data_IF_681687232681
#
_entry.id   IF_681687232681
#
_cell.length_a   1.000
_cell.length_b   1.000
_cell.length_c   1.000
_cell.angle_alpha   90.00
_cell.angle_beta   90.00
_cell.angle_gamma   90.00
#
_symmetry.space_group_name_H-M   'P 1'
#
loop_
_entity.id
_entity.type
_entity.pdbx_description
1 polymer ?
#
# COMPACT_ATOMS: atom_id res chain seq x y z
N UNK A 1 -17.75 28.14 28.81
CA UNK A 1 -16.62 27.44 29.59
C UNK A 1 -15.54 27.95 27.93
N UNK A 2 -14.57 28.05 28.27
CA UNK A 2 -13.81 27.95 26.80
C UNK A 2 -12.65 26.76 27.21
N UNK A 3 -13.27 25.17 25.74
CA UNK A 3 -12.27 24.68 26.00
C UNK A 3 -10.88 25.06 25.30
N UNK A 4 -10.06 24.75 26.61
CA UNK A 4 -8.80 24.84 26.31
C UNK A 4 -8.02 24.35 25.24
N UNK A 5 -8.06 24.98 24.20
CA UNK A 5 -7.09 24.71 22.97
C UNK A 5 -6.25 23.52 23.16
N UNK A 6 -5.91 22.79 23.16
CA UNK A 6 -4.81 21.56 23.36
C UNK A 6 -4.18 21.89 21.77
N UNK A 7 -3.13 22.38 22.30
CA UNK A 7 -1.67 22.28 21.19
C UNK A 7 -1.24 21.11 20.46
N UNK A 8 -1.29 20.76 19.11
CA UNK A 8 -1.15 19.83 18.34
C UNK A 8 0.11 19.53 18.95
N UNK A 9 0.58 18.41 19.35
CA UNK A 9 1.60 17.83 19.24
C UNK A 9 2.03 16.80 18.13
N UNK A 10 3.60 16.50 18.42
CA UNK A 10 4.84 16.01 16.86
C UNK A 10 3.56 14.35 16.85
N UNK A 11 3.07 14.06 17.39
CA UNK A 11 2.38 12.96 17.04
C UNK A 11 0.92 13.23 16.37
N UNK A 12 0.29 14.43 16.55
CA UNK A 12 -0.92 15.04 15.69
C UNK A 12 -0.39 15.15 13.89
N UNK A 13 0.97 16.08 14.29
CA UNK A 13 1.31 15.97 12.86
C UNK A 13 2.26 15.04 12.17
N UNK A 14 2.45 13.92 12.92
CA UNK A 14 2.94 12.22 12.08
C UNK A 14 1.57 11.81 11.73
N UNK A 15 0.47 11.93 12.39
CA UNK A 15 -0.68 11.39 12.65
C UNK A 15 -1.46 10.98 11.38
N UNK A 16 -1.62 12.68 10.43
CA UNK A 16 -1.85 12.21 9.20
C UNK A 16 -1.41 11.70 8.12
N UNK A 17 0.00 11.73 8.56
CA UNK A 17 0.95 11.17 7.69
C UNK A 17 1.06 9.57 7.58
N UNK A 18 0.18 9.05 8.64
CA UNK A 18 -0.02 7.32 8.66
C UNK A 18 1.28 6.58 9.29
N UNK A 19 2.15 7.59 10.29
CA UNK A 19 3.92 6.51 9.50
C UNK A 19 3.70 5.20 9.63
N UNK A 20 3.42 4.24 9.93
CA UNK A 20 3.11 2.93 10.80
C UNK A 20 2.81 2.27 9.45
N UNK A 21 2.52 3.23 8.28
CA UNK A 21 2.26 2.28 6.87
C UNK A 21 3.35 2.43 6.20
N UNK A 22 3.78 3.68 6.17
CA UNK A 22 5.46 3.77 5.26
C UNK A 22 6.03 3.14 4.82
N UNK A 23 6.40 2.19 5.91
CA UNK A 23 6.90 0.90 6.46
C UNK A 23 7.41 -0.03 4.76
N UNK A 24 5.78 0.22 4.15
CA UNK A 24 5.23 -0.53 2.94
C UNK A 24 6.22 -0.29 1.93
N UNK A 25 6.44 0.83 1.64
CA UNK A 25 7.74 1.29 0.83
C UNK A 25 8.76 0.85 0.88
N UNK A 26 9.13 0.30 2.05
CA UNK A 26 10.51 0.16 2.26
C UNK A 26 10.42 -1.16 1.53
N UNK A 27 9.35 -1.83 1.94
CA UNK A 27 9.06 -3.52 1.11
C UNK A 27 9.02 -3.51 0.31
N UNK A 28 8.51 -2.67 -0.80
CA UNK A 28 8.64 -2.75 -2.03
C UNK A 28 9.30 -2.12 -3.07
N UNK A 29 9.81 -0.88 -2.70
CA UNK A 29 11.32 -0.43 -2.95
C UNK A 29 12.13 -1.78 -3.13
N UNK A 30 12.31 -1.99 -1.96
CA UNK A 30 13.65 -3.50 -1.74
C UNK A 30 13.63 -4.32 -2.58
N UNK A 31 11.94 -4.66 -3.03
CA UNK A 31 11.77 -5.99 -3.65
C UNK A 31 12.18 -5.18 -5.52
N UNK A 32 11.73 -4.32 -5.97
CA UNK A 32 12.59 -3.98 -6.77
C UNK A 32 13.65 -3.46 -7.41
N UNK A 33 14.21 -3.40 -6.18
CA UNK A 33 15.90 -2.86 -5.77
C UNK A 33 16.49 -4.79 -6.52
N UNK A 34 15.82 -5.38 -6.03
CA UNK A 34 16.14 -6.78 -5.76
C UNK A 34 16.38 -7.61 -7.13
N UNK A 35 15.22 -7.16 -7.75
CA UNK A 35 15.27 -7.43 -9.25
C UNK A 35 15.77 -6.97 -9.83
N UNK A 36 15.82 -5.37 -9.48
CA UNK A 36 17.63 -5.14 -10.53
C UNK A 36 18.52 -5.70 -10.28
N UNK A 37 19.16 -5.72 -9.14
CA UNK A 37 20.17 -6.16 -8.68
C UNK A 37 20.70 -7.73 -9.21
N UNK A 38 19.27 -8.33 -8.95
CA UNK A 38 19.39 -9.74 -9.53
C UNK A 38 19.79 -10.06 -11.24
N UNK A 39 19.04 -9.21 -12.15
CA UNK A 39 19.22 -9.14 -13.12
C UNK A 39 20.97 -8.29 -13.94
N UNK A 40 21.42 -7.20 -13.01
CA UNK A 40 22.12 -6.21 -13.25
C UNK A 40 23.84 -6.77 -12.20
N UNK A 41 23.50 -7.71 -11.10
CA UNK A 41 24.86 -7.83 -10.40
C UNK A 41 25.16 -6.26 -9.88
N UNK A 42 24.85 -5.34 -10.00
CA UNK A 42 25.00 -3.58 -9.11
C UNK A 42 23.67 -2.97 -9.79
N UNK A 43 23.66 -2.06 -8.33
CA UNK A 43 22.67 -1.09 -8.02
C UNK A 43 23.41 -0.09 -7.88
N UNK A 44 22.80 1.57 -8.44
CA UNK A 44 23.35 2.88 -7.89
C UNK A 44 22.29 3.21 -6.46
N UNK A 45 23.32 3.00 -4.99
CA UNK A 45 22.26 2.90 -4.34
C UNK A 45 21.60 4.43 -4.01
N UNK A 46 22.49 5.54 -4.56
CA UNK A 46 21.90 6.80 -4.45
C UNK A 46 20.43 7.06 -5.69
N UNK A 47 20.46 6.33 -6.31
CA UNK A 47 18.96 5.99 -7.16
C UNK A 47 18.04 5.75 -6.21
N UNK A 48 18.65 4.23 -5.76
CA UNK A 48 17.63 3.57 -4.81
C UNK A 48 16.65 4.65 -3.68
N UNK A 49 17.30 5.07 -2.70
CA UNK A 49 17.50 5.81 -1.79
C UNK A 49 16.46 6.88 -2.62
N UNK A 50 16.46 7.66 -3.62
CA UNK A 50 15.90 8.59 -4.20
C UNK A 50 14.59 7.93 -4.48
N UNK A 51 14.42 6.87 -5.04
CA UNK A 51 12.83 5.84 -5.45
C UNK A 51 12.25 5.61 -3.85
N UNK A 52 12.90 5.39 -3.07
CA UNK A 52 12.24 5.18 -1.78
C UNK A 52 11.86 6.70 -1.06
N UNK A 53 12.76 7.88 -1.07
CA UNK A 53 11.88 9.00 -1.04
C UNK A 53 10.82 9.43 -1.70
N UNK A 54 11.02 9.07 -2.95
CA UNK A 54 9.35 9.37 -4.01
C UNK A 54 8.58 8.44 -3.82
N UNK A 55 8.66 7.31 -3.45
CA UNK A 55 7.82 6.33 -2.83
C UNK A 55 6.97 6.68 -1.34
N UNK A 56 7.87 7.05 -0.78
CA UNK A 56 7.58 7.43 0.51
C UNK A 56 6.75 8.94 0.55
N UNK A 57 6.73 9.75 -0.06
CA UNK A 57 6.58 10.95 -0.14
C UNK A 57 4.87 11.06 -0.88
N UNK A 58 5.06 9.70 -2.02
CA UNK A 58 3.88 9.50 -2.99
C UNK A 58 3.32 8.85 -1.31
N UNK A 59 2.90 7.88 -0.78
CA UNK A 59 2.23 7.50 -0.19
C UNK A 59 2.04 8.19 0.52
N UNK A 60 2.71 9.20 1.37
CA UNK A 60 2.45 10.17 2.68
C UNK A 60 1.19 11.78 2.09
N UNK A 61 1.44 11.66 1.03
CA UNK A 61 0.77 12.26 0.14
C UNK A 61 -0.70 12.09 0.26
N UNK A 62 -0.86 10.37 -0.65
CA UNK A 62 -1.89 9.83 -0.35
C UNK A 62 -3.08 10.03 1.15
N UNK A 63 -2.14 9.43 1.78
CA UNK A 63 -2.78 9.28 3.36
C UNK A 63 -2.92 11.10 3.64
N UNK A 64 -2.36 11.68 3.92
CA UNK A 64 -2.70 13.26 4.14
C UNK A 64 -3.98 13.83 3.32
N UNK A 65 -3.92 13.53 2.04
CA UNK A 65 -4.75 14.19 1.06
C UNK A 65 -6.48 13.24 1.09
N UNK A 66 -6.20 11.89 2.11
CA UNK A 66 -6.93 10.88 2.21
C UNK A 66 -7.83 11.77 3.57
N UNK A 67 -7.07 11.57 4.52
CA UNK A 67 -7.59 12.44 5.53
C UNK A 67 -7.92 13.74 5.50
N UNK A 68 -7.68 14.36 4.48
CA UNK A 68 -8.54 16.07 4.41
C UNK A 68 -9.62 15.63 3.97
N UNK A 69 -9.75 14.59 2.70
CA UNK A 69 -10.91 14.34 2.37
C UNK A 69 -12.32 13.87 2.85
N UNK A 70 -11.88 12.73 3.87
CA UNK A 70 -12.37 12.22 4.96
C UNK A 70 -12.75 13.62 6.15
N UNK A 71 -12.13 14.55 6.36
CA UNK A 71 -12.82 15.40 7.38
C UNK A 71 -13.56 16.20 6.72
N UNK A 72 -13.62 16.45 5.08
CA UNK A 72 -14.52 17.08 4.89
C UNK A 72 -15.85 16.81 4.49
N UNK A 73 -15.89 15.30 4.40
CA UNK A 73 -17.05 14.45 4.22
C UNK A 73 -17.66 13.70 5.64
N UNK A 74 -16.40 13.74 6.55
CA UNK A 74 -17.13 13.27 7.71
C UNK A 74 -17.54 12.02 8.09
N UNK A 75 -16.63 10.89 6.84
CA UNK A 75 -16.35 9.92 7.22
C UNK A 75 -16.09 9.27 8.63
N UNK A 76 -15.28 10.02 8.43
CA UNK A 76 -14.09 9.89 10.05
C UNK A 76 -14.63 9.95 11.42
N UNK A 77 -15.36 10.82 11.22
CA UNK A 77 -16.28 11.04 12.17
C UNK A 77 -17.13 10.16 12.74
N UNK A 78 -17.62 9.07 11.96
CA UNK A 78 -18.74 8.45 12.40
C UNK A 78 -18.07 7.19 12.40
N UNK A 79 -16.68 6.59 12.28
CA UNK A 79 -16.06 5.69 12.32
C UNK A 79 -15.63 5.55 14.04
N UNK A 80 -15.58 4.22 14.12
CA UNK A 80 -14.90 3.60 15.48
C UNK A 80 -13.43 3.71 14.92
N UNK A 81 -12.35 3.83 15.36
CA UNK A 81 -11.23 3.72 15.18
C UNK A 81 -10.27 2.73 15.70
N UNK A 82 -9.78 1.97 14.83
CA UNK A 82 -8.42 0.82 15.20
C UNK A 82 -7.28 1.13 15.26
N UNK A 83 -6.02 0.46 14.89
CA UNK A 83 -4.95 0.60 14.68
C UNK A 83 -4.71 0.61 13.32
N UNK A 84 -5.84 0.21 12.80
CA UNK A 84 -5.83 -0.03 11.19
C UNK A 84 -6.69 0.57 10.58
N UNK A 85 -7.69 0.99 11.10
CA UNK A 85 -8.75 1.39 9.78
C UNK A 85 -9.28 2.90 10.79
N UNK A 86 -9.81 3.96 9.84
CA UNK A 86 -10.96 4.72 10.76
C UNK A 86 -10.03 6.23 10.71
N UNK A 87 -8.86 6.49 9.72
CA UNK A 87 -8.49 7.52 10.03
C UNK A 87 -7.33 7.62 10.97
N UNK A 88 -6.67 8.87 11.16
CA UNK A 88 -6.17 8.99 12.52
C UNK A 88 -6.39 9.42 13.57
N UNK A 89 -7.48 10.36 13.36
CA UNK A 89 -7.90 10.99 14.00
C UNK A 89 -7.83 12.40 14.48
N UNK A 90 -6.51 12.78 13.70
CA UNK A 90 -5.85 14.10 14.34
C UNK A 90 -7.00 15.20 13.82
N UNK A 91 -7.53 15.23 12.92
CA UNK A 91 -8.05 16.27 12.35
C UNK A 91 -9.09 16.61 13.09
N UNK A 92 -10.19 15.06 13.68
CA UNK A 92 -11.30 15.54 14.61
C UNK A 92 -11.08 15.55 15.94
N UNK A 93 -9.49 15.83 16.56
CA UNK A 93 -8.87 16.60 17.86
C UNK A 93 -8.53 17.67 17.29
N UNK A 94 -7.81 18.10 16.37
CA UNK A 94 -7.09 19.09 15.75
C UNK A 94 -7.78 19.70 14.63
N UNK A 95 -9.06 20.56 14.44
CA UNK A 95 -9.55 20.97 12.86
C UNK A 95 -8.80 21.92 12.41
N UNK A 96 -8.42 22.93 13.34
CA UNK A 96 -7.25 23.89 12.82
C UNK A 96 -5.89 23.48 12.19
N UNK A 97 -5.52 21.58 12.35
CA UNK A 97 -5.04 21.18 11.43
C UNK A 97 -5.12 20.86 10.03
N UNK A 98 -6.50 21.38 9.31
CA UNK A 98 -6.61 20.73 7.78
C UNK A 98 -5.98 21.26 7.14
N UNK A 99 -5.55 22.65 7.15
CA UNK A 99 -4.29 23.17 5.97
C UNK A 99 -3.23 22.64 6.51
N UNK A 100 -3.06 22.19 7.17
CA UNK A 100 -1.77 21.22 7.77
C UNK A 100 -1.66 19.60 6.49
N UNK A 101 -2.69 19.02 6.57
CA UNK A 101 -3.08 17.74 6.18
C UNK A 101 -2.96 18.09 4.56
N UNK A 102 -3.70 19.34 3.96
CA UNK A 102 -3.72 19.77 2.73
C UNK A 102 -2.22 20.24 2.31
N UNK A 103 -1.56 21.10 3.18
CA UNK A 103 -0.54 21.62 2.75
C UNK A 103 0.68 20.69 2.88
N UNK A 104 0.83 19.44 3.57
CA UNK A 104 2.14 18.50 3.20
C UNK A 104 1.76 17.19 2.01
N UNK A 105 0.33 16.99 2.44
CA UNK A 105 0.19 15.97 1.14
C UNK A 105 0.40 16.76 -0.29
N UNK A 106 0.09 18.18 -0.81
CA UNK A 106 0.69 18.41 -2.01
C UNK A 106 1.85 18.54 -1.76
N UNK A 107 2.71 19.29 -0.85
CA UNK A 107 4.02 18.86 -0.56
C UNK A 107 5.07 18.01 -1.03
N UNK A 108 3.76 17.10 -0.70
CA UNK A 108 4.71 15.39 -0.88
C UNK A 108 4.69 14.91 -2.57
N UNK A 109 2.95 15.24 -2.90
CA UNK A 109 3.01 14.85 -4.21
C UNK A 109 3.86 15.76 -5.21
N UNK A 110 4.55 17.29 -4.73
CA UNK A 110 4.85 17.36 -5.47
C UNK A 110 6.80 16.83 -5.60
N UNK A 111 7.07 17.00 -4.51
CA UNK A 111 8.40 16.16 -4.47
C UNK A 111 8.62 14.80 -4.92
N UNK A 112 7.47 13.90 -5.15
CA UNK A 112 7.55 13.02 -5.88
C UNK A 112 6.86 12.94 -7.23
N UNK A 113 6.27 14.30 -7.93
CA UNK A 113 6.77 14.70 -9.28
C UNK A 113 7.73 15.00 -9.34
N UNK A 114 9.12 15.75 -8.46
CA UNK A 114 10.29 16.34 -8.72
C UNK A 114 11.13 15.13 -9.09
N UNK A 115 11.08 14.47 -8.37
CA UNK A 115 12.05 13.01 -8.75
C UNK A 115 11.70 11.98 -9.72
N UNK A 116 10.30 12.13 -9.52
CA UNK A 116 9.67 11.05 -11.31
C UNK A 116 10.53 11.87 -12.56
N UNK A 117 10.55 13.23 -12.59
CA UNK A 117 11.01 13.93 -13.31
C UNK A 117 12.79 13.95 -13.65
N UNK A 118 13.15 13.75 -12.29
CA UNK A 118 14.45 13.27 -12.53
C UNK A 118 14.64 12.30 -13.26
N UNK A 119 13.88 11.43 -12.57
CA UNK A 119 14.30 9.63 -13.14
C UNK A 119 13.99 9.79 -15.03
N UNK A 120 12.96 10.78 -15.14
CA UNK A 120 12.51 10.73 -16.90
C UNK A 120 13.58 11.60 -17.44
N UNK A 121 14.20 12.28 -16.78
CA UNK A 121 15.48 12.56 -17.43
C UNK A 121 17.21 11.82 -17.38
N UNK A 122 16.98 10.91 -16.32
CA UNK A 122 17.77 10.37 -16.38
C UNK A 122 17.83 9.22 -17.20
N UNK A 123 16.62 8.01 -16.72
CA UNK A 123 16.50 6.81 -17.38
C UNK A 123 15.78 6.72 -18.43
N UNK A 124 15.40 7.77 -18.94
CA UNK A 124 14.60 8.19 -20.70
C UNK A 124 12.78 7.95 -19.94
N UNK A 125 12.09 8.28 -21.03
CA UNK A 125 10.93 8.67 -20.99
C UNK A 125 9.72 7.63 -20.79
N UNK A 126 10.16 6.54 -20.98
CA UNK A 126 9.48 4.97 -20.38
C UNK A 126 8.90 5.43 -19.09
N UNK A 127 9.67 5.42 -18.48
CA UNK A 127 9.56 5.88 -16.81
C UNK A 127 8.05 6.36 -16.52
N UNK A 128 7.59 7.39 -17.75
CA UNK A 128 6.13 8.40 -17.59
C UNK A 128 5.12 6.94 -17.16
N UNK A 129 4.94 6.25 -17.96
CA UNK A 129 4.13 5.00 -17.72
C UNK A 129 3.57 4.60 -16.45
N UNK A 130 4.96 4.62 -16.21
CA UNK A 130 4.25 3.86 -14.51
C UNK A 130 4.33 5.06 -13.29
N UNK A 131 4.86 6.70 -13.47
CA UNK A 131 4.80 7.71 -12.62
C UNK A 131 3.38 8.12 -13.17
N UNK A 132 2.81 8.41 -14.23
CA UNK A 132 1.37 8.78 -14.98
C UNK A 132 0.47 7.83 -13.83
N UNK A 133 0.76 6.42 -14.40
CA UNK A 133 -0.33 5.44 -13.55
C UNK A 133 -0.41 5.93 -12.19
N UNK A 134 0.94 5.68 -11.89
CA UNK A 134 0.81 6.17 -10.02
C UNK A 134 0.20 7.52 -9.71
N UNK A 135 0.62 8.19 -10.53
CA UNK A 135 -0.21 9.89 -9.82
C UNK A 135 -1.62 9.83 -9.97
N UNK A 136 -2.16 9.48 -11.28
CA UNK A 136 -3.85 9.19 -11.52
C UNK A 136 -4.23 7.94 -10.54
N UNK A 137 -3.41 6.89 -9.99
CA UNK A 137 -3.94 6.28 -9.00
C UNK A 137 -4.53 7.03 -7.57
N UNK A 138 -2.98 7.74 -7.28
CA UNK A 138 -3.23 8.77 -5.76
C UNK A 138 -4.23 9.63 -5.73
N UNK A 139 -4.10 10.17 -7.13
CA UNK A 139 -5.21 11.53 -7.48
C UNK A 139 -6.52 10.89 -7.33
N UNK A 140 -7.01 10.10 -8.27
CA UNK A 140 -8.33 9.30 -8.36
C UNK A 140 -8.65 8.29 -7.23
N UNK A 141 -8.10 7.96 -6.12
CA UNK A 141 -8.08 7.33 -5.16
C UNK A 141 -9.48 7.64 -4.48
N UNK A 142 -9.27 8.55 -3.69
CA UNK A 142 -10.08 8.71 -3.04
C UNK A 142 -11.58 9.53 -3.19
N UNK A 143 -11.74 10.35 -4.52
CA UNK A 143 -12.74 11.01 -4.98
C UNK A 143 -13.81 10.23 -6.22
N UNK A 144 -13.04 9.06 -6.58
CA UNK A 144 -13.58 8.15 -7.47
C UNK A 144 -13.27 6.61 -7.55
N UNK A 145 -12.24 6.51 -6.93
CA UNK A 145 -11.97 4.93 -7.27
C UNK A 145 -12.74 4.15 -5.94
N UNK A 146 -12.97 4.64 -4.78
CA UNK A 146 -13.82 4.85 -3.53
C UNK A 146 -15.13 4.24 -3.86
N UNK A 147 -15.27 4.37 -4.62
CA UNK A 147 -17.22 4.66 -5.03
C UNK A 147 -17.21 3.35 -6.32
N UNK A 148 -16.26 2.14 -6.65
CA UNK A 148 -16.16 1.53 -7.69
C UNK A 148 -15.67 -0.08 -6.99
N UNK A 149 -16.45 -0.94 -6.62
CA UNK A 149 -15.96 -2.14 -5.66
C UNK A 149 -14.79 -2.78 -6.18
N UNK A 150 -14.66 -3.00 -7.52
CA UNK A 150 -13.47 -3.31 -7.82
C UNK A 150 -11.97 -2.52 -8.42
N UNK A 151 -12.36 -1.66 -8.83
CA UNK A 151 -11.24 -0.66 -8.59
C UNK A 151 -10.68 -0.46 -7.55
N UNK A 152 -11.38 0.11 -6.39
CA UNK A 152 -11.33 0.22 -4.38
C UNK A 152 -10.39 -1.07 -4.29
N UNK A 153 -10.72 -1.91 -4.95
CA UNK A 153 -9.83 -3.15 -4.46
C UNK A 153 -8.56 -3.30 -4.56
N UNK A 154 -8.56 -3.21 -6.24
CA UNK A 154 -7.27 -3.36 -7.01
C UNK A 154 -6.09 -1.93 -7.03
N UNK A 155 -6.67 -1.01 -6.80
CA UNK A 155 -5.80 0.24 -6.95
C UNK A 155 -4.79 0.31 -5.86
N UNK A 156 -4.42 0.43 -4.55
CA UNK A 156 -3.93 -0.15 -3.84
C UNK A 156 -2.44 -1.22 -4.37
N UNK A 157 -3.13 -2.17 -4.54
CA UNK A 157 -1.90 -3.39 -5.33
C UNK A 157 -1.62 -2.80 -6.45
N UNK A 158 -2.16 -2.05 -7.39
CA UNK A 158 -1.45 -1.58 -8.13
C UNK A 158 -0.38 -0.42 -8.09
N UNK A 159 -1.10 0.63 -7.04
CA UNK A 159 0.39 1.02 -6.55
C UNK A 159 1.73 0.91 -6.16
N UNK A 160 0.84 -0.08 -5.23
CA UNK A 160 2.33 -0.67 -4.55
C UNK A 160 3.06 -1.83 -5.05
N UNK A 161 2.33 -2.87 -5.57
CA UNK A 161 2.70 -3.60 -6.61
C UNK A 161 2.96 -3.02 -7.80
N UNK A 162 2.56 -2.84 -8.92
CA UNK A 162 3.41 -2.53 -10.07
C UNK A 162 3.46 -1.06 -10.35
N UNK A 163 3.21 -0.07 -10.02
CA UNK A 163 3.75 0.95 -10.03
C UNK A 163 5.48 1.04 -9.10
N UNK A 164 5.11 1.41 -7.57
CA UNK A 164 6.68 1.39 -6.95
C UNK A 164 7.51 0.07 -7.59
N UNK A 165 7.34 -1.35 -7.27
CA UNK A 165 7.97 -2.18 -7.60
C UNK A 165 8.70 -2.47 -9.02
N UNK A 166 7.90 -2.29 -10.14
CA UNK A 166 8.51 -1.92 -11.54
C UNK A 166 8.88 -0.96 -11.80
N UNK A 167 8.19 0.26 -11.12
CA UNK A 167 9.27 1.32 -11.60
C UNK A 167 10.73 1.66 -10.87
N UNK A 168 10.63 0.96 -9.69
CA UNK A 168 11.97 0.99 -8.73
C UNK A 168 13.11 -0.18 -9.83
N UNK A 169 12.25 -1.17 -10.32
CA UNK A 169 13.27 -1.86 -10.96
C UNK A 169 13.93 -1.66 -12.39
N UNK A 170 12.58 -0.53 -13.02
CA UNK A 170 12.87 0.61 -14.04
C UNK A 170 14.50 1.35 -14.34
N UNK A 171 14.23 2.03 -12.77
CA UNK A 171 14.99 3.26 -12.84
C UNK A 171 16.51 2.79 -12.24
N UNK A 172 17.01 1.63 -11.66
CA UNK A 172 18.08 1.18 -10.83
C UNK A 172 18.28 -0.09 -12.13
N UNK A 173 17.16 -1.00 -13.09
CA UNK A 173 17.52 -1.66 -13.68
C UNK A 173 17.69 -1.21 -15.40
N UNK A 174 17.61 -0.05 -15.63
CA UNK A 174 17.39 0.55 -16.91
C UNK A 174 16.19 0.75 -18.11
N UNK A 175 15.46 -0.69 -17.70
CA UNK A 175 14.34 -1.14 -18.51
C UNK A 175 13.17 -1.59 -17.14
N UNK A 176 11.74 -1.81 -17.98
CA UNK A 176 11.04 -2.85 -17.50
C UNK A 176 11.06 -4.16 -17.45
N UNK A 177 11.14 -5.62 -16.55
CA UNK A 177 11.81 -6.32 -16.71
C UNK A 177 10.50 -7.68 -16.33
N UNK A 178 10.58 -8.65 -16.50
CA UNK A 178 8.98 -9.33 -16.51
C UNK A 178 9.59 -10.13 -14.92
N UNK A 179 10.98 -10.10 -14.61
CA UNK A 179 10.88 -10.70 -13.23
C UNK A 179 10.39 -9.81 -12.24
N UNK A 180 10.34 -8.09 -12.74
CA UNK A 180 9.99 -7.33 -11.79
C UNK A 180 8.35 -7.08 -11.88
N UNK A 181 7.88 -7.96 -13.07
CA UNK A 181 6.14 -7.88 -13.02
C UNK A 181 5.88 -8.75 -12.40
N UNK A 182 6.68 -10.07 -12.50
CA UNK A 182 5.81 -11.39 -11.81
C UNK A 182 6.49 -11.27 -10.23
N UNK A 183 7.36 -10.58 -9.49
CA UNK A 183 7.79 -10.09 -8.41
C UNK A 183 6.57 -9.36 -7.75
N UNK A 184 6.00 -8.15 -8.47
CA UNK A 184 5.52 -7.07 -8.07
C UNK A 184 3.69 -7.32 -8.02
N UNK A 185 3.61 -8.98 -8.76
CA UNK A 185 2.22 -9.39 -8.17
C UNK A 185 2.21 -9.83 -6.94
N UNK A 186 3.32 -10.36 -6.35
CA UNK A 186 2.79 -10.46 -4.42
C UNK A 186 2.80 -9.28 -3.82
N UNK A 187 2.89 -8.02 -3.91
CA UNK A 187 2.10 -6.51 -3.24
C UNK A 187 0.85 -6.65 -3.82
N UNK A 188 1.24 -6.61 -5.03
CA UNK A 188 -0.30 -6.03 -5.76
C UNK A 188 -1.62 -7.02 -5.23
N UNK A 189 -1.49 -8.18 -4.99
CA UNK A 189 -2.13 -9.14 -4.35
C UNK A 189 -2.46 -8.55 -2.56
N UNK A 190 -1.39 -8.32 -1.93
CA UNK A 190 -1.05 -8.72 -0.62
C UNK A 190 -1.61 -7.33 -0.01
N UNK A 191 -1.48 -6.05 -0.98
CA UNK A 191 -1.60 -4.88 -0.50
C UNK A 191 -3.49 -4.35 -0.99
N UNK A 192 -3.65 -4.86 -2.11
CA UNK A 192 -4.90 -5.38 -2.06
C UNK A 192 -5.73 -5.85 -0.85
N UNK A 193 -5.06 -6.72 -0.23
CA UNK A 193 -5.80 -7.34 0.57
C UNK A 193 -5.82 -6.75 2.07
N UNK A 194 -4.33 -5.97 1.81
CA UNK A 194 -4.45 -5.05 3.13
C UNK A 194 -5.74 -3.89 3.55
N UNK A 195 -5.68 -3.94 2.21
CA UNK A 195 -6.98 -3.02 2.65
C UNK A 195 -8.30 -3.46 2.31
N UNK A 196 -8.77 -3.97 1.89
CA UNK A 196 -9.99 -5.01 1.96
C UNK A 196 -10.38 -5.54 3.71
N UNK A 197 -9.40 -6.16 4.43
CA UNK A 197 -8.93 -6.53 5.59
C UNK A 197 -9.55 -5.46 6.41
N UNK A 198 -9.00 -4.59 6.09
CA UNK A 198 -8.86 -3.19 7.43
C UNK A 198 -10.52 -2.28 6.35
N UNK A 199 -11.06 -2.87 5.36
CA UNK A 199 -12.34 -2.39 5.14
C UNK A 199 -13.65 -3.01 6.17
N UNK A 200 -13.63 -4.24 6.71
CA UNK A 200 -13.97 -4.93 7.48
C UNK A 200 -14.58 -4.57 8.79
N UNK A 201 -14.13 -3.80 10.05
CA UNK A 201 -14.68 -3.31 10.83
C UNK A 201 -15.23 -2.00 10.66
N UNK A 202 -15.19 -1.11 9.18
CA UNK A 202 -15.15 0.23 8.79
C UNK A 202 -17.02 0.05 7.40
N UNK A 203 -17.40 -1.17 7.69
CA UNK A 203 -18.50 -1.24 6.97
C UNK A 203 -19.45 -0.48 6.58
N UNK A 204 -19.90 -0.41 7.94
CA UNK A 204 -21.06 0.80 8.22
C UNK A 204 -21.06 2.34 7.71
N UNK A 205 -19.58 2.43 8.47
CA UNK A 205 -19.38 4.15 8.29
C UNK A 205 -18.72 4.47 6.54
N UNK A 206 -18.25 2.98 6.25
CA UNK A 206 -17.65 3.21 4.50
C UNK A 206 -19.37 3.76 3.31
N UNK A 207 -20.35 2.67 4.59
CA UNK A 207 -21.90 2.89 3.63
C UNK A 207 -21.98 4.18 3.29
N UNK A 208 -22.51 4.25 5.11
CA UNK A 208 -23.25 6.13 5.08
C UNK A 208 -22.22 7.15 4.77
N UNK A 209 -20.90 6.86 4.33
CA UNK A 209 -19.74 7.80 3.55
C UNK A 209 -20.28 7.76 1.99
N UNK A 210 -20.68 6.81 1.88
CA UNK A 210 -21.19 6.60 0.41
C UNK A 210 -19.97 5.98 -0.85
N UNK A 211 -19.43 5.42 0.16
CA UNK A 211 -18.31 4.56 -0.66
C UNK A 211 -18.99 3.34 -1.21
N UNK A 212 -18.26 2.36 -2.25
CA UNK A 212 -18.92 1.14 -2.80
C UNK A 212 -17.44 0.19 -2.67
N UNK A 213 -17.51 -0.46 -1.21
CA UNK A 213 -16.81 -1.35 -1.76
C UNK A 213 -17.22 -2.96 -1.33
N UNK A 214 -16.24 -4.39 -1.80
CA UNK A 214 -16.78 -5.44 -1.98
C UNK A 214 -17.39 -5.75 -0.80
N UNK A 215 -17.35 -4.82 0.30
CA UNK A 215 -17.66 -5.34 1.72
C UNK A 215 -19.18 -5.05 1.68
N UNK A 216 -19.67 -3.80 1.37
CA UNK A 216 -20.59 -3.14 0.96
C UNK A 216 -21.75 -3.77 0.02
N UNK A 217 -21.08 -3.98 -1.41
CA UNK A 217 -22.02 -4.83 -2.52
C UNK A 217 -22.16 -6.40 -2.31
N UNK A 218 -21.31 -7.00 -1.73
CA UNK A 218 -21.16 -8.40 -1.86
C UNK A 218 -21.10 -8.65 -0.62
N UNK A 219 -20.96 -8.27 0.73
CA UNK A 219 -21.18 -8.72 2.07
C UNK A 219 -19.73 -9.20 2.81
N UNK A 220 -19.54 -9.63 4.24
CA UNK A 220 -18.80 -9.92 4.36
C UNK A 220 -18.10 -11.30 4.63
N UNK A 221 -19.04 -12.38 3.76
CA UNK A 221 -18.79 -13.33 3.15
C UNK A 221 -17.82 -13.65 2.51
N UNK A 222 -18.15 -13.06 1.30
CA UNK A 222 -17.67 -12.57 -0.32
C UNK A 222 -16.18 -11.89 0.28
N UNK A 223 -16.35 -11.00 0.81
CA UNK A 223 -15.15 -10.20 1.12
C UNK A 223 -13.57 -11.05 1.55
N UNK A 224 -14.85 -12.13 2.72
CA UNK A 224 -13.09 -13.20 3.28
C UNK A 224 -12.92 -14.05 2.55
N UNK A 225 -13.95 -14.85 1.23
CA UNK A 225 -13.21 -15.23 -0.24
C UNK A 225 -12.55 -14.69 -0.82
N UNK A 226 -12.66 -13.63 -1.26
CA UNK A 226 -12.18 -12.85 -2.15
C UNK A 226 -10.82 -12.39 -1.42
N UNK A 227 -10.76 -12.27 -0.29
CA UNK A 227 -9.15 -12.02 0.38
C UNK A 227 -8.43 -13.30 0.36
N UNK A 228 -9.36 -14.49 0.77
CA UNK A 228 -8.04 -16.00 0.72
C UNK A 228 -7.72 -16.32 -0.40
N UNK A 229 -8.40 -15.81 -1.68
CA UNK A 229 -8.28 -15.66 -3.54
C UNK A 229 -7.09 -15.03 -3.68
N UNK A 230 -6.88 -14.05 -3.08
CA UNK A 230 -5.97 -13.01 -3.21
C UNK A 230 -4.58 -13.22 -2.52
N UNK A 231 -4.81 -13.68 -1.23
CA UNK A 231 -3.69 -14.48 -0.45
C UNK A 231 -3.24 -15.63 -1.46
N UNK A 232 -3.09 -16.65 -1.67
CA UNK A 232 -3.39 -17.67 -2.59
C UNK A 232 -2.85 -17.04 -3.92
N UNK A 233 -3.15 -15.97 -4.51
CA UNK A 233 -2.82 -15.58 -5.67
C UNK A 233 -0.96 -14.75 -5.53
N UNK A 234 -0.94 -14.21 -4.32
CA UNK A 234 0.04 -13.72 -3.92
C UNK A 234 1.49 -14.79 -3.54
N UNK A 235 0.99 -16.09 -3.21
CA UNK A 235 2.00 -16.98 -3.23
C UNK A 235 2.11 -17.66 -4.68
N UNK A 236 0.40 -17.96 -5.25
CA UNK A 236 0.95 -18.96 -6.66
C UNK A 236 1.82 -18.28 -7.62
N UNK A 237 1.80 -16.85 -7.72
CA UNK A 237 2.40 -16.10 -8.71
C UNK A 237 3.83 -16.47 -8.54
N UNK A 238 4.65 -16.11 -7.10
CA UNK A 238 5.94 -16.80 -6.80
C UNK A 238 6.13 -18.14 -7.09
N UNK A 239 5.84 -19.21 -7.08
CA UNK A 239 5.56 -20.49 -7.25
C UNK A 239 5.43 -20.44 -8.90
N UNK A 240 4.61 -19.87 -9.58
CA UNK A 240 4.54 -20.25 -11.16
C UNK A 240 6.05 -19.48 -11.39
N UNK A 241 6.38 -18.08 -11.32
CA UNK A 241 7.52 -17.01 -12.06
C UNK A 241 9.15 -18.18 -11.63
N UNK A 242 8.93 -18.98 -10.69
CA UNK A 242 9.91 -19.93 -10.15
C UNK A 242 10.04 -21.46 -11.08
N UNK A 243 8.36 -21.88 -11.05
CA UNK A 243 8.55 -23.14 -12.45
C UNK A 243 8.96 -22.56 -13.51
N UNK A 244 8.34 -21.20 -14.13
CA UNK A 244 8.66 -20.94 -15.39
C UNK A 244 9.94 -20.26 -15.39
N UNK A 245 11.11 -20.09 -13.93
CA UNK A 245 11.96 -19.48 -14.28
C UNK A 245 12.08 -18.30 -15.13
N UNK A 246 11.13 -17.34 -14.06
CA UNK A 246 11.04 -16.03 -14.28
C UNK A 246 11.84 -15.41 -13.23
N UNK A 247 12.06 -15.68 -12.10
CA UNK A 247 12.25 -15.75 -10.66
C UNK A 247 13.48 -16.54 -10.25
N UNK A 248 14.58 -16.58 -9.37
CA UNK A 248 15.24 -17.66 -8.90
C UNK A 248 14.50 -18.27 -8.05
N UNK A 249 15.49 -19.57 -7.68
CA UNK A 249 14.89 -20.37 -6.46
C UNK A 249 14.47 -20.31 -5.23
N UNK A 250 15.27 -19.26 -4.36
CA UNK A 250 15.43 -18.70 -3.42
C UNK A 250 14.08 -17.43 -2.89
N UNK A 251 13.82 -17.08 -4.66
CA UNK A 251 12.34 -15.98 -4.11
C UNK A 251 11.61 -16.81 -3.60
N UNK A 252 11.30 -18.67 -3.45
CA UNK A 252 10.81 -19.22 -2.78
C UNK A 252 10.70 -18.80 -1.20
N UNK A 253 11.60 -18.34 -0.68
CA UNK A 253 11.92 -17.50 0.83
C UNK A 253 10.22 -16.95 1.05
N UNK A 254 9.99 -16.42 0.33
CA UNK A 254 8.35 -15.45 0.61
C UNK A 254 7.26 -16.75 1.13
N UNK A 255 7.56 -17.64 0.76
CA UNK A 255 6.48 -19.23 1.34
C UNK A 255 6.57 -18.84 2.74
N UNK A 256 7.58 -18.50 3.40
CA UNK A 256 7.82 -18.34 4.65
C UNK A 256 6.51 -17.76 5.79
N UNK A 257 5.73 -17.32 5.19
CA UNK A 257 4.86 -16.47 5.46
C UNK A 257 3.37 -16.89 5.38
N UNK A 258 3.36 -17.77 4.32
CA UNK A 258 1.96 -18.75 4.27
C UNK A 258 1.54 -19.42 5.49
N UNK A 259 1.97 -19.51 6.69
CA UNK A 259 1.46 -20.04 7.70
C UNK A 259 0.46 -18.85 8.18
N UNK A 260 0.62 -17.72 8.09
CA UNK A 260 0.61 -16.68 8.60
C UNK A 260 -0.47 -16.00 7.56
N UNK A 261 -0.88 -16.29 6.65
CA UNK A 261 -1.71 -16.17 5.47
C UNK A 261 -2.97 -16.71 6.10
N UNK A 262 -2.31 -18.18 6.04
CA UNK A 262 -3.42 -19.33 6.01
C UNK A 262 -4.27 -18.83 7.50
N UNK A 263 -3.91 -17.89 8.70
CA UNK A 263 -3.91 -17.81 10.05
C UNK A 263 -5.38 -16.86 9.93
N UNK A 264 -4.70 -15.88 8.88
CA UNK A 264 -5.36 -14.37 8.60
C UNK A 264 -6.98 -14.61 8.02
N UNK A 265 -6.33 -15.79 6.86
CA UNK A 265 -7.69 -15.93 6.46
C UNK A 265 -8.57 -17.02 6.83
N UNK A 266 -8.71 -17.84 7.92
CA UNK A 266 -9.63 -18.00 9.09
C UNK A 266 -10.03 -17.16 9.52
N UNK A 267 -9.58 -15.81 9.95
CA UNK A 267 -9.55 -14.84 11.19
C UNK A 267 -11.10 -14.26 10.02
N UNK A 268 -10.40 -13.90 9.31
CA UNK A 268 -11.81 -13.18 7.68
C UNK A 268 -12.82 -13.85 7.86
N UNK A 269 -12.95 -15.03 7.82
CA UNK A 269 -13.99 -16.09 7.80
C UNK A 269 -14.84 -16.09 8.92
N UNK A 270 -13.92 -16.20 9.80
CA UNK A 270 -14.74 -16.79 11.32
C UNK A 270 -14.87 -15.38 12.27
N UNK A 271 -14.37 -14.09 12.16
CA UNK A 271 -14.33 -12.98 12.94
C UNK A 271 -14.27 -11.86 12.46
N UNK A 272 -15.05 -12.31 10.92
CA UNK A 272 -15.00 -10.78 9.86
C UNK A 272 -16.07 -9.95 10.45
N UNK A 273 -17.16 -10.34 11.23
CA UNK A 273 -18.25 -9.43 11.48
C UNK A 273 -17.93 -8.70 12.93
N UNK A 274 -17.25 -9.25 13.76
CA UNK A 274 -16.63 -9.09 15.14
C UNK A 274 -15.32 -8.15 15.23
N UNK A 275 -15.52 -7.16 15.22
CA UNK A 275 -14.47 -6.04 14.70
C UNK A 275 -13.03 -6.38 16.17
N UNK A 276 -13.42 -6.75 17.41
CA UNK A 276 -12.40 -6.85 18.50
C UNK A 276 -11.77 -8.41 18.36
N UNK A 277 -12.40 -9.07 17.47
CA UNK A 277 -11.74 -10.63 17.38
C UNK A 277 -11.16 -10.68 16.00
N UNK A 278 -11.26 -9.67 15.37
CA UNK A 278 -10.35 -9.33 13.49
C UNK A 278 -9.02 -8.64 14.18
N UNK A 279 -9.36 -7.99 15.22
CA UNK A 279 -7.29 -7.28 15.33
C UNK A 279 -6.82 -8.06 15.31
N UNK A 280 -5.94 -9.48 15.91
CA UNK A 280 -5.07 -10.03 15.55
C UNK A 280 -4.55 -10.22 14.02
N UNK A 281 -6.06 -10.25 13.06
CA UNK A 281 -5.61 -10.91 12.33
C UNK A 281 -5.56 -9.29 11.07
N UNK A 282 -6.04 -8.35 11.53
CA UNK A 282 -5.37 -7.34 11.02
C UNK A 282 -4.25 -6.99 11.12
N UNK A 283 -3.21 -7.24 12.52
CA UNK A 283 -1.96 -7.03 12.53
C UNK A 283 -1.29 -8.25 11.79
N UNK A 284 -1.69 -9.05 12.05
CA UNK A 284 -0.76 -10.29 11.26
C UNK A 284 -0.71 -9.96 9.77
N UNK A 285 -2.06 -9.39 9.27
CA UNK A 285 -1.74 -9.00 7.81
C UNK A 285 -0.94 -7.90 7.17
N UNK A 286 -0.48 -6.79 8.23
CA UNK A 286 -0.11 -5.98 8.02
C UNK A 286 1.58 -6.40 8.03
N UNK A 287 1.96 -7.54 8.93
CA UNK A 287 3.21 -8.53 9.43
C UNK A 287 3.51 -9.27 7.99
N UNK A 288 2.67 -10.04 6.95
CA UNK A 288 2.45 -10.04 5.64
C UNK A 288 2.98 -9.43 5.21
N UNK A 289 1.99 -8.43 4.78
CA UNK A 289 2.60 -7.37 3.90
C UNK A 289 4.14 -6.82 3.67
N UNK A 290 5.05 -6.73 4.65
CA UNK A 290 5.91 -6.95 4.86
C UNK A 290 6.50 -7.38 5.00
N UNK A 291 6.68 -8.76 5.47
CA UNK A 291 7.65 -9.73 5.35
C UNK A 291 8.19 -10.40 4.34
N UNK A 292 6.91 -10.73 3.44
CA UNK A 292 6.45 -11.14 1.66
C UNK A 292 7.52 -10.89 0.68
N UNK A 293 7.49 -9.68 0.61
CA UNK A 293 7.76 -8.87 -0.48
C UNK A 293 9.59 -8.98 0.01
N UNK A 294 10.03 -8.60 1.47
CA UNK A 294 11.25 -8.56 1.94
C UNK A 294 11.67 -9.76 1.76
N UNK A 295 10.96 -11.24 2.23
CA UNK A 295 11.65 -12.33 1.79
C UNK A 295 12.39 -12.33 0.52
N UNK A 296 11.03 -12.24 -0.47
CA UNK A 296 11.37 -12.57 -1.70
C UNK A 296 12.29 -11.63 -2.52
N UNK A 297 12.44 -10.08 -1.80
CA UNK A 297 13.80 -9.58 -1.86
C UNK A 297 15.05 -9.72 -1.42
N UNK A 298 15.14 -11.02 -0.93
CA UNK A 298 15.80 -11.04 -0.14
C UNK A 298 16.66 -12.09 -0.78
N UNK A 299 15.70 -13.61 -1.26
CA UNK A 299 15.64 -14.50 -2.26
C UNK A 299 16.24 -13.63 -3.24
N UNK A 300 16.15 -12.38 -4.03
CA UNK A 300 16.86 -12.20 -4.89
C UNK A 300 18.13 -11.56 -5.04
N UNK A 301 18.18 -10.75 -4.03
CA UNK A 301 19.35 -10.53 -3.15
C UNK A 301 20.97 -11.60 -3.21
N UNK A 302 20.32 -13.03 -2.79
CA UNK A 302 21.26 -13.51 -2.35
C UNK A 302 21.36 -14.73 -3.58
N UNK A 303 20.74 -15.07 -4.62
CA UNK A 303 20.30 -15.41 -6.06
C UNK A 303 21.72 -14.82 -6.76
N UNK A 304 22.18 -13.85 -6.59
CA UNK A 304 23.27 -12.83 -7.24
C UNK A 304 24.84 -13.62 -6.90
#
# INVERSE_FOLDING_TARGET
MLSAVIKPGINDYLGTLRVPFLLLNLSCVALGAGCAFWRRGSIDWTDALLALVGAVCAHASVNSLNEYSDFHTGVDSRTIRTPFSGGSGTLQRHPAMVGYALGIGLTCAAVTAAIGIYFVVACGWRILLVGILGLVTVSLYTPWLTRRPFLCLVAPGLGFGTCMVMGTDAVLGGDYSMAAFAASMVPFFLVSNLLLLNQFPDVEADRTGGRKNVLIVHGIRAGAAIYTLFQAGAYISVIVAVVVRILPPLSLLALLTVPLAVRTSIGAFRDGTDRDKLKPALGINVLINLLTPLLLASGLFLSR
#
